data_IF_635396147368
#
_entry.id   IF_635396147368
#
_cell.length_a   1.000
_cell.length_b   1.000
_cell.length_c   1.000
_cell.angle_alpha   90.00
_cell.angle_beta   90.00
_cell.angle_gamma   90.00
#
_symmetry.space_group_name_H-M   'P 1'
#
loop_
_entity.id
_entity.type
_entity.pdbx_description
1 polymer ?
#
# COMPACT_ATOMS: atom_id res chain seq x y z
N UNK A 1 -2.01 37.07 -14.37
CA UNK A 1 -2.00 37.46 -16.12
C UNK A 1 -2.92 38.38 -16.40
N UNK A 2 -2.81 39.36 -17.56
CA UNK A 2 -3.41 40.54 -18.49
C UNK A 2 -4.24 39.64 -19.28
N UNK A 3 -5.35 39.79 -18.71
CA UNK A 3 -6.85 39.11 -19.62
C UNK A 3 -7.40 39.81 -20.92
N UNK A 4 -7.27 40.74 -20.91
CA UNK A 4 -7.52 41.93 -22.22
C UNK A 4 -6.62 42.60 -22.82
N UNK A 5 -6.78 42.69 -24.16
CA UNK A 5 -5.71 43.96 -25.04
C UNK A 5 -5.98 45.24 -24.53
N UNK A 6 -4.96 45.99 -25.07
CA UNK A 6 -5.09 47.66 -24.99
C UNK A 6 -6.25 48.42 -25.57
N UNK A 7 -7.11 47.36 -26.21
CA UNK A 7 -8.35 47.80 -26.38
C UNK A 7 -9.14 47.42 -25.70
N UNK A 8 -9.03 46.83 -24.62
CA UNK A 8 -9.97 46.49 -23.39
C UNK A 8 -10.96 44.97 -23.48
N UNK A 9 -10.27 44.87 -24.94
CA UNK A 9 -11.10 43.41 -25.40
C UNK A 9 -10.55 42.17 -24.59
N UNK A 10 -11.45 41.38 -23.69
CA UNK A 10 -11.08 40.14 -23.39
C UNK A 10 -10.67 39.06 -24.85
N UNK A 11 -9.28 38.27 -24.48
CA UNK A 11 -9.17 37.30 -25.37
C UNK A 11 -9.63 36.53 -25.74
N UNK A 12 -10.41 35.72 -23.78
CA UNK A 12 -11.26 34.83 -24.50
C UNK A 12 -12.78 34.55 -24.31
N UNK A 13 -13.67 33.76 -25.02
CA UNK A 13 -15.24 34.17 -25.09
C UNK A 13 -15.56 34.28 -23.83
N UNK A 14 -15.09 32.86 -23.09
CA UNK A 14 -16.00 32.69 -22.04
C UNK A 14 -15.67 33.77 -20.84
N UNK A 15 -14.60 34.78 -20.87
CA UNK A 15 -13.97 35.93 -19.84
C UNK A 15 -14.96 36.00 -19.01
N UNK A 16 -16.02 36.58 -19.47
CA UNK A 16 -17.32 37.23 -18.72
C UNK A 16 -17.59 35.86 -17.26
N UNK A 17 -17.50 34.88 -17.22
CA UNK A 17 -18.01 33.97 -16.22
C UNK A 17 -17.34 33.61 -15.75
N UNK A 18 -16.11 34.33 -15.46
CA UNK A 18 -15.40 34.62 -13.82
C UNK A 18 -14.07 33.32 -13.66
N UNK A 19 -14.45 32.15 -14.64
CA UNK A 19 -13.65 30.71 -14.58
C UNK A 19 -13.98 30.14 -16.11
N UNK A 20 -12.99 30.90 -16.86
CA UNK A 20 -12.81 30.94 -18.04
C UNK A 20 -11.97 29.46 -18.60
N UNK A 21 -11.01 29.16 -18.08
CA UNK A 21 -10.38 28.22 -18.08
C UNK A 21 -11.30 26.54 -17.30
N UNK A 22 -12.05 26.74 -16.81
CA UNK A 22 -12.64 25.32 -15.98
C UNK A 22 -13.98 25.56 -17.25
N UNK A 23 -14.92 26.92 -17.90
CA UNK A 23 -15.62 26.38 -18.62
C UNK A 23 -15.66 26.26 -19.90
N UNK A 24 -14.37 26.55 -20.38
CA UNK A 24 -13.61 26.24 -21.91
C UNK A 24 -13.53 24.88 -21.46
N UNK A 25 -12.54 24.21 -20.73
CA UNK A 25 -12.65 22.87 -20.61
C UNK A 25 -13.99 22.02 -20.25
N UNK A 26 -15.08 22.89 -19.73
CA UNK A 26 -16.12 22.23 -19.60
C UNK A 26 -16.79 22.01 -21.17
N UNK A 27 -16.68 22.74 -21.63
CA UNK A 27 -16.82 23.03 -23.27
C UNK A 27 -16.41 22.15 -23.86
N UNK A 28 -15.14 21.90 -23.97
CA UNK A 28 -14.12 21.10 -25.16
C UNK A 28 -14.36 19.39 -24.60
N UNK A 29 -14.90 19.24 -23.15
CA UNK A 29 -15.12 17.91 -22.68
C UNK A 29 -16.69 17.65 -23.24
N UNK A 30 -17.75 18.04 -22.88
CA UNK A 30 -18.98 18.33 -23.84
C UNK A 30 -18.95 17.90 -25.34
N UNK A 31 -18.16 18.93 -25.80
CA UNK A 31 -17.96 18.59 -27.18
C UNK A 31 -17.67 17.71 -27.95
N UNK A 32 -16.40 16.78 -27.25
CA UNK A 32 -15.91 15.63 -27.74
C UNK A 32 -17.11 14.31 -27.14
N UNK A 33 -18.04 14.51 -25.90
CA UNK A 33 -19.59 13.56 -25.89
C UNK A 33 -20.52 13.91 -26.88
N UNK A 34 -20.57 15.07 -27.37
CA UNK A 34 -21.82 14.71 -28.62
C UNK A 34 -21.11 14.58 -29.78
N UNK A 35 -19.23 14.75 -30.10
CA UNK A 35 -19.37 14.12 -31.61
C UNK A 35 -19.08 12.43 -31.07
N UNK A 36 -18.65 11.81 -30.27
CA UNK A 36 -18.84 10.33 -30.03
C UNK A 36 -19.90 10.13 -30.12
N UNK A 37 -21.49 10.63 -29.46
CA UNK A 37 -22.38 10.63 -29.45
C UNK A 37 -22.97 10.45 -31.27
N UNK A 38 -23.18 11.68 -31.90
CA UNK A 38 -23.09 11.31 -33.16
C UNK A 38 -22.53 10.67 -34.24
N UNK A 39 -21.69 9.95 -34.03
CA UNK A 39 -20.87 8.92 -34.52
C UNK A 39 -21.54 7.67 -34.47
N UNK A 40 -21.77 7.43 -33.12
CA UNK A 40 -22.84 6.18 -32.40
C UNK A 40 -24.07 5.83 -33.15
N UNK A 41 -25.05 7.26 -33.37
CA UNK A 41 -26.54 7.68 -33.97
C UNK A 41 -26.37 7.39 -36.04
N UNK A 42 -25.00 7.56 -36.42
CA UNK A 42 -24.68 7.92 -38.01
C UNK A 42 -24.50 5.89 -37.81
N UNK A 43 -23.41 5.62 -37.07
CA UNK A 43 -23.54 3.70 -37.22
C UNK A 43 -24.82 2.91 -36.88
N UNK A 44 -25.96 3.48 -36.12
CA UNK A 44 -26.64 2.61 -35.63
C UNK A 44 -27.88 2.72 -37.08
N UNK A 45 -28.11 4.12 -37.27
CA UNK A 45 -28.62 4.00 -38.84
C UNK A 45 -27.91 3.37 -40.38
N UNK A 46 -26.73 2.85 -39.66
CA UNK A 46 -25.84 1.91 -41.43
C UNK A 46 -25.75 0.55 -40.79
N UNK A 47 -26.86 0.10 -39.88
CA UNK A 47 -26.86 -1.21 -39.36
C UNK A 47 -25.58 -2.38 -39.11
N UNK A 48 -24.31 -1.15 -38.82
CA UNK A 48 -22.89 -1.61 -38.10
C UNK A 48 -22.90 -2.17 -36.61
N UNK A 49 -22.65 -3.26 -36.36
CA UNK A 49 -22.26 -3.00 -34.79
C UNK A 49 -21.07 -2.68 -34.15
N UNK A 50 -21.31 -1.76 -33.17
CA UNK A 50 -20.42 -1.28 -32.39
C UNK A 50 -19.38 -2.00 -31.20
N UNK A 51 -18.47 -3.05 -32.16
CA UNK A 51 -17.53 -3.35 -31.33
C UNK A 51 -16.63 -2.64 -31.03
N UNK A 52 -16.85 -2.11 -29.87
CA UNK A 52 -15.59 -1.14 -28.91
C UNK A 52 -15.39 -2.19 -27.57
N UNK A 53 -14.42 -2.98 -27.25
CA UNK A 53 -14.48 -3.39 -25.85
C UNK A 53 -14.47 -2.13 -24.61
N UNK A 54 -15.06 -2.45 -23.29
CA UNK A 54 -14.71 -1.76 -22.34
C UNK A 54 -13.48 -1.62 -21.61
N UNK A 55 -12.88 -0.37 -22.18
CA UNK A 55 -11.29 -0.26 -21.21
C UNK A 55 -10.95 -0.55 -19.62
N UNK A 56 -10.09 -1.71 -19.38
CA UNK A 56 -10.35 -2.14 -18.10
C UNK A 56 -9.00 -0.57 -17.87
N UNK A 57 -9.52 0.36 -16.93
CA UNK A 57 -9.31 1.56 -16.27
C UNK A 57 -8.44 1.10 -14.87
N UNK A 58 -8.18 -0.44 -14.71
CA UNK A 58 -7.14 -0.58 -13.47
C UNK A 58 -6.16 -0.19 -13.22
N UNK A 59 -5.68 0.46 -12.78
CA UNK A 59 -4.53 1.12 -12.44
C UNK A 59 -4.37 2.52 -12.35
N UNK A 60 -5.06 3.42 -13.03
CA UNK A 60 -5.50 4.73 -13.17
C UNK A 60 -6.34 5.37 -12.08
N UNK A 61 -5.92 6.54 -11.79
CA UNK A 61 -6.81 7.35 -11.01
C UNK A 61 -7.24 9.30 -12.04
N UNK A 62 -7.76 9.27 -11.61
CA UNK A 62 -8.30 10.99 -12.25
C UNK A 62 -7.05 11.75 -11.45
N UNK A 63 -7.30 12.90 -12.33
CA UNK A 63 -6.56 14.20 -11.47
C UNK A 63 -7.24 14.84 -10.25
N UNK A 64 -6.78 15.29 -9.34
CA UNK A 64 -6.97 15.94 -7.82
C UNK A 64 -7.50 16.93 -7.82
N UNK A 65 -8.79 17.52 -7.18
CA UNK A 65 -8.62 19.15 -7.60
C UNK A 65 -7.67 19.73 -7.13
N UNK A 66 -6.62 19.33 -6.41
CA UNK A 66 -5.50 20.58 -6.34
C UNK A 66 -4.96 20.43 -7.61
N UNK A 67 -4.60 19.27 -8.40
CA UNK A 67 -3.82 19.07 -9.71
C UNK A 67 -4.73 20.08 -10.54
N UNK A 68 -6.00 19.45 -11.06
CA UNK A 68 -6.83 20.00 -11.90
C UNK A 68 -6.70 21.68 -11.53
N UNK A 69 -6.92 22.39 -10.65
CA UNK A 69 -6.57 23.85 -9.95
C UNK A 69 -5.00 24.29 -10.21
N UNK A 70 -4.41 23.66 -10.16
CA UNK A 70 -2.82 24.00 -10.53
C UNK A 70 -2.52 23.70 -12.55
N UNK A 71 -3.22 23.02 -13.14
CA UNK A 71 -3.43 23.01 -14.44
C UNK A 71 -4.10 24.20 -15.34
N UNK A 72 -5.35 24.37 -14.41
CA UNK A 72 -5.94 25.43 -14.71
C UNK A 72 -5.38 26.67 -14.51
N UNK A 73 -4.88 27.31 -13.59
CA UNK A 73 -4.95 28.52 -12.54
C UNK A 73 -5.84 29.01 -12.18
N UNK A 74 -6.63 28.17 -12.09
CA UNK A 74 -8.44 28.86 -11.35
C UNK A 74 -8.73 28.05 -10.15
N UNK A 75 -9.24 28.90 -9.07
CA UNK A 75 -9.81 28.24 -7.89
C UNK A 75 -11.12 27.23 -8.43
N UNK A 76 -11.32 26.03 -8.16
CA UNK A 76 -12.55 25.71 -7.94
C UNK A 76 -13.29 25.10 -6.72
N UNK A 77 -14.76 24.90 -7.06
CA UNK A 77 -15.58 24.46 -5.95
C UNK A 77 -15.24 23.06 -5.98
N UNK A 78 -15.55 22.13 -4.51
CA UNK A 78 -15.55 20.79 -4.81
C UNK A 78 -16.80 19.98 -5.93
N UNK A 79 -18.25 20.88 -5.97
CA UNK A 79 -19.28 20.87 -6.49
C UNK A 79 -18.54 20.90 -8.59
N UNK A 80 -17.66 21.69 -8.25
CA UNK A 80 -17.13 22.31 -9.81
C UNK A 80 -16.49 20.82 -10.64
N UNK A 81 -15.20 20.70 -9.63
CA UNK A 81 -14.77 19.34 -9.69
C UNK A 81 -15.85 18.21 -9.75
N UNK A 82 -16.51 17.76 -9.08
CA UNK A 82 -17.49 16.81 -9.10
C UNK A 82 -17.99 16.63 -10.87
N UNK A 83 -18.58 17.62 -11.05
CA UNK A 83 -19.41 17.68 -12.41
C UNK A 83 -18.33 17.52 -13.61
N UNK A 84 -16.90 17.93 -13.47
CA UNK A 84 -16.29 17.56 -14.73
C UNK A 84 -15.87 16.13 -13.93
N UNK A 85 -15.69 15.03 -13.67
CA UNK A 85 -15.71 14.08 -13.08
C UNK A 85 -16.38 12.91 -13.77
N UNK A 86 -17.76 13.53 -13.70
CA UNK A 86 -18.96 13.16 -14.21
C UNK A 86 -19.01 13.18 -15.82
N UNK A 87 -18.53 14.44 -16.38
CA UNK A 87 -18.69 14.07 -17.71
C UNK A 87 -17.37 13.42 -18.47
N UNK A 88 -16.28 13.40 -17.36
CA UNK A 88 -15.00 12.56 -18.02
C UNK A 88 -15.70 10.91 -17.95
N UNK A 89 -16.29 10.63 -16.90
CA UNK A 89 -16.95 9.62 -16.66
C UNK A 89 -17.99 8.70 -17.98
N UNK A 90 -18.64 9.56 -18.11
CA UNK A 90 -19.75 9.99 -19.14
C UNK A 90 -19.16 9.71 -20.30
N UNK A 91 -17.71 9.99 -20.89
CA UNK A 91 -16.73 10.08 -22.16
C UNK A 91 -16.67 8.59 -21.87
N UNK A 92 -16.04 8.02 -21.03
CA UNK A 92 -15.07 6.89 -20.84
C UNK A 92 -16.77 5.48 -21.14
N UNK A 93 -17.47 5.80 -20.33
CA UNK A 93 -18.66 4.65 -21.13
C UNK A 93 -19.20 5.00 -22.02
N UNK A 94 -18.73 5.53 -22.83
CA UNK A 94 -19.09 5.67 -24.39
C UNK A 94 -17.83 5.02 -24.82
N UNK A 95 -18.02 4.07 -25.93
CA UNK A 95 -17.18 3.77 -27.09
C UNK A 95 -15.93 5.16 -27.75
N UNK A 96 -15.54 5.20 -26.88
CA UNK A 96 -14.07 6.41 -27.10
C UNK A 96 -13.20 6.09 -29.00
N UNK A 97 -12.82 6.96 -29.08
CA UNK A 97 -11.78 7.07 -30.37
C UNK A 97 -10.36 7.42 -29.61
N UNK A 98 -9.38 6.85 -30.55
CA UNK A 98 -7.79 7.62 -30.11
C UNK A 98 -7.72 9.02 -29.71
N UNK A 99 -8.34 10.10 -30.25
CA UNK A 99 -8.48 11.09 -29.80
C UNK A 99 -9.10 11.49 -28.53
N UNK A 100 -10.34 10.97 -28.23
CA UNK A 100 -10.90 11.60 -26.86
C UNK A 100 -10.25 10.34 -25.95
N UNK A 101 -9.52 8.83 -26.37
CA UNK A 101 -8.44 8.63 -25.23
C UNK A 101 -7.35 9.64 -24.98
N UNK A 102 -6.04 9.82 -26.22
CA UNK A 102 -5.44 10.45 -25.41
C UNK A 102 -6.02 12.19 -25.06
N UNK A 103 -6.99 12.54 -25.09
CA UNK A 103 -7.60 13.71 -24.51
C UNK A 103 -8.19 13.35 -22.80
N UNK A 104 -8.25 12.34 -22.27
CA UNK A 104 -8.74 11.18 -21.47
C UNK A 104 -7.51 10.87 -20.59
N UNK A 105 -6.17 10.89 -21.02
CA UNK A 105 -5.33 10.77 -20.19
C UNK A 105 -4.48 11.67 -20.00
N UNK A 106 -4.49 12.93 -20.40
CA UNK A 106 -4.54 14.11 -20.37
C UNK A 106 -4.82 14.57 -18.62
N UNK A 107 -5.81 14.21 -18.09
CA UNK A 107 -6.75 13.81 -16.55
C UNK A 107 -6.63 12.90 -16.32
N UNK A 108 -5.58 11.82 -16.43
CA UNK A 108 -5.71 10.50 -15.47
C UNK A 108 -4.04 10.66 -15.10
N UNK A 109 -3.40 10.18 -14.46
CA UNK A 109 -1.94 9.67 -13.54
C UNK A 109 -2.85 8.30 -13.44
N UNK A 110 -1.22 7.43 -14.15
CA UNK A 110 -1.11 6.27 -13.54
C UNK A 110 -0.60 5.86 -11.70
N UNK A 111 -1.64 4.93 -10.94
CA UNK A 111 -1.39 4.71 -9.58
C UNK A 111 -0.32 3.50 -9.95
N UNK A 112 1.36 3.93 -9.28
CA UNK A 112 2.00 2.94 -9.34
C UNK A 112 1.44 1.78 -8.24
N UNK A 113 0.96 0.70 -8.68
CA UNK A 113 1.13 -0.38 -7.27
C UNK A 113 1.93 -1.02 -7.25
N UNK A 114 2.20 -0.47 -5.95
CA UNK A 114 3.88 -1.31 -5.20
C UNK A 114 3.03 -2.73 -5.25
N UNK A 115 3.39 -2.90 -5.56
CA UNK A 115 3.22 -5.01 -5.00
C UNK A 115 4.38 -5.07 -4.15
N UNK A 116 3.87 -5.31 -3.14
CA UNK A 116 4.64 -5.79 -1.93
C UNK A 116 4.61 -7.14 -1.76
N UNK A 117 5.68 -7.70 -3.13
CA UNK A 117 6.72 -9.04 -3.48
C UNK A 117 7.44 -8.40 -1.95
N UNK A 118 7.31 -9.82 -1.07
CA UNK A 118 8.41 -9.94 0.57
C UNK A 118 9.56 -9.67 -0.47
N UNK A 119 10.38 -9.26 -0.14
CA UNK A 119 11.98 -9.44 -0.92
C UNK A 119 12.47 -10.97 -0.03
N UNK A 120 12.99 -11.55 -0.85
CA UNK A 120 13.35 -12.68 -0.21
C UNK A 120 14.53 -13.08 -0.34
N UNK A 121 15.76 -13.01 1.03
CA UNK A 121 17.25 -12.90 0.67
C UNK A 121 17.53 -13.66 0.19
N UNK A 122 18.87 -13.80 -0.22
CA UNK A 122 19.67 -15.57 -0.94
C UNK A 122 20.25 -16.18 0.37
N UNK A 123 20.08 -17.23 -0.08
CA UNK A 123 20.59 -17.96 0.72
C UNK A 123 22.10 -17.95 0.77
N UNK A 124 22.73 -18.12 2.01
CA UNK A 124 23.91 -18.04 2.66
C UNK A 124 24.27 -19.28 2.59
N UNK A 125 26.15 -19.62 2.74
CA UNK A 125 26.71 -21.19 2.77
C UNK A 125 27.42 -20.96 3.87
N UNK A 126 27.69 -22.04 4.93
CA UNK A 126 28.65 -21.67 5.81
C UNK A 126 29.83 -22.55 5.16
N UNK A 127 31.26 -22.65 6.20
CA UNK A 127 31.90 -23.66 5.63
C UNK A 127 32.10 -24.75 5.76
N UNK A 128 30.92 -25.52 6.34
CA UNK A 128 30.32 -26.82 6.06
C UNK A 128 29.73 -26.93 5.11
N UNK A 129 29.46 -26.20 3.94
CA UNK A 129 28.52 -26.14 3.06
C UNK A 129 27.27 -26.08 3.39
N UNK A 130 26.57 -25.48 4.85
CA UNK A 130 25.17 -25.73 4.87
C UNK A 130 24.34 -24.87 4.66
N UNK A 131 23.81 -24.63 4.01
CA UNK A 131 22.61 -23.14 3.47
C UNK A 131 21.89 -22.26 4.52
N UNK A 132 22.18 -21.56 5.30
CA UNK A 132 21.58 -20.53 6.18
C UNK A 132 20.82 -19.36 5.55
N UNK A 133 20.05 -18.95 6.47
CA UNK A 133 19.11 -17.69 6.22
C UNK A 133 19.28 -16.95 7.51
N UNK A 134 19.19 -15.42 7.20
CA UNK A 134 19.39 -14.62 8.77
C UNK A 134 18.34 -13.75 8.39
N UNK A 135 17.55 -13.45 9.88
CA UNK A 135 16.56 -13.09 9.46
C UNK A 135 16.29 -11.77 11.16
N UNK A 136 15.98 -10.51 10.70
CA UNK A 136 15.94 -9.57 12.13
C UNK A 136 14.16 -9.73 12.11
N UNK A 137 14.23 -9.58 13.73
CA UNK A 137 13.11 -8.99 14.37
C UNK A 137 13.35 -7.67 15.09
N UNK A 138 12.28 -7.40 15.32
CA UNK A 138 11.80 -5.86 16.58
C UNK A 138 10.44 -6.38 17.22
N UNK A 139 10.47 -6.67 18.67
CA UNK A 139 8.95 -6.31 19.33
C UNK A 139 9.53 -5.07 20.50
N UNK A 140 8.25 -4.27 20.63
CA UNK A 140 8.68 -3.17 21.61
C UNK A 140 9.65 -2.37 22.03
N UNK A 141 10.58 -2.90 22.81
CA UNK A 141 12.11 -2.61 22.87
C UNK A 141 12.90 -3.94 23.12
N UNK A 142 12.55 -4.94 22.72
CA UNK A 142 13.31 -6.05 22.37
C UNK A 142 13.50 -6.04 20.62
N UNK A 143 15.09 -6.46 20.45
CA UNK A 143 15.48 -7.06 19.32
C UNK A 143 16.53 -7.89 18.77
N UNK A 144 15.67 -8.73 17.83
CA UNK A 144 16.57 -10.30 17.79
C UNK A 144 16.93 -11.05 16.70
N UNK A 145 18.09 -11.63 16.40
CA UNK A 145 18.70 -11.78 15.21
C UNK A 145 18.44 -13.07 15.42
N UNK A 146 18.16 -14.10 14.42
CA UNK A 146 17.88 -15.48 14.26
C UNK A 146 18.69 -15.97 12.91
N UNK A 147 19.47 -16.68 13.27
CA UNK A 147 20.25 -17.81 12.29
C UNK A 147 19.15 -19.12 12.12
N UNK A 148 18.82 -19.51 11.09
CA UNK A 148 18.01 -20.44 10.44
C UNK A 148 19.01 -21.65 9.16
N UNK A 149 19.19 -22.44 9.64
CA UNK A 149 20.16 -23.28 9.08
C UNK A 149 19.02 -24.61 8.23
N UNK A 150 19.51 -25.06 7.25
CA UNK A 150 18.80 -26.41 6.52
C UNK A 150 19.29 -27.65 7.30
N UNK A 151 18.50 -28.76 7.21
CA UNK A 151 18.92 -30.28 6.98
C UNK A 151 18.75 -30.17 8.85
N UNK A 152 18.36 -29.24 9.67
CA UNK A 152 18.74 -29.90 11.27
C UNK A 152 17.87 -30.61 11.64
N UNK A 153 18.05 -30.73 13.06
CA UNK A 153 17.77 -31.75 14.24
C UNK A 153 16.14 -30.63 15.12
N UNK A 154 15.71 -29.56 14.51
CA UNK A 154 14.88 -28.71 15.47
C UNK A 154 16.07 -28.28 16.87
N UNK A 155 17.08 -28.09 16.71
CA UNK A 155 17.33 -27.67 18.15
C UNK A 155 17.51 -26.24 17.63
N UNK A 156 16.93 -25.62 19.08
CA UNK A 156 16.97 -24.19 19.28
C UNK A 156 17.72 -23.24 20.24
N UNK A 157 18.55 -22.64 19.86
CA UNK A 157 19.55 -22.20 21.14
C UNK A 157 19.34 -20.75 21.04
N UNK A 158 19.17 -20.02 22.09
CA UNK A 158 18.80 -18.49 22.56
C UNK A 158 19.98 -17.84 23.36
N UNK A 159 21.06 -17.63 23.01
CA UNK A 159 21.84 -16.62 23.60
C UNK A 159 22.65 -17.56 24.15
N UNK A 160 22.76 -18.84 23.41
CA UNK A 160 23.66 -19.87 23.80
C UNK A 160 23.08 -20.66 25.02
N UNK A 161 21.93 -20.88 25.28
CA UNK A 161 21.24 -21.20 25.77
C UNK A 161 20.55 -22.12 25.41
N UNK A 162 19.55 -23.14 25.90
CA UNK A 162 18.55 -24.39 25.25
C UNK A 162 17.19 -22.98 25.14
N UNK A 163 16.27 -23.20 24.40
CA UNK A 163 14.98 -22.76 24.56
C UNK A 163 14.35 -23.46 25.60
N UNK A 164 14.14 -24.14 25.96
CA UNK A 164 13.58 -24.84 27.49
C UNK A 164 13.97 -23.79 28.85
N UNK A 165 15.32 -23.83 28.60
CA UNK A 165 15.73 -22.94 30.16
C UNK A 165 15.56 -21.60 30.07
N UNK A 166 15.79 -21.09 28.41
CA UNK A 166 15.74 -19.75 28.23
C UNK A 166 14.40 -19.19 28.52
N UNK A 167 12.96 -19.46 27.72
CA UNK A 167 11.94 -19.20 28.13
C UNK A 167 11.70 -20.79 28.83
N UNK A 168 11.08 -20.13 30.22
CA UNK A 168 10.35 -21.49 31.30
C UNK A 168 9.34 -21.53 30.98
N UNK A 169 8.18 -20.56 30.05
CA UNK A 169 6.97 -20.03 30.00
C UNK A 169 6.32 -20.58 28.81
N UNK A 170 5.48 -21.75 28.79
CA UNK A 170 4.91 -22.48 27.52
C UNK A 170 4.40 -21.71 26.63
N UNK A 171 4.10 -20.51 26.61
CA UNK A 171 3.38 -19.44 25.75
C UNK A 171 4.51 -18.90 24.96
N UNK A 172 5.66 -18.52 25.66
CA UNK A 172 6.55 -17.89 24.80
C UNK A 172 7.31 -19.39 23.86
N UNK A 173 7.68 -20.18 24.27
CA UNK A 173 8.28 -21.09 23.51
C UNK A 173 6.86 -21.56 22.41
N UNK A 174 5.52 -21.52 22.67
CA UNK A 174 4.76 -21.42 21.31
C UNK A 174 4.60 -20.60 20.23
N UNK A 175 5.23 -19.23 20.93
CA UNK A 175 5.48 -18.33 20.02
C UNK A 175 5.80 -18.26 18.67
N UNK A 176 7.76 -19.46 19.48
CA UNK A 176 8.76 -19.27 18.68
C UNK A 176 8.48 -20.63 17.87
N UNK A 177 7.70 -21.41 18.19
CA UNK A 177 7.14 -22.64 17.56
C UNK A 177 6.21 -22.28 16.10
N UNK A 178 5.42 -21.61 16.53
CA UNK A 178 4.43 -21.21 15.52
C UNK A 178 4.42 -20.87 13.76
N UNK A 179 6.13 -20.04 13.65
CA UNK A 179 6.26 -20.17 12.25
C UNK A 179 6.98 -21.26 11.38
N UNK A 180 7.36 -22.38 12.03
CA UNK A 180 7.67 -23.93 11.64
C UNK A 180 6.46 -24.69 11.65
N UNK A 181 5.45 -24.36 12.39
CA UNK A 181 4.45 -25.29 12.86
C UNK A 181 3.18 -25.06 11.56
N UNK A 182 3.25 -23.50 11.24
CA UNK A 182 2.33 -22.65 10.50
C UNK A 182 3.04 -23.43 8.82
N UNK A 183 4.48 -23.88 8.85
CA UNK A 183 4.53 -24.17 7.37
C UNK A 183 4.89 -25.88 7.68
N UNK A 184 4.22 -26.63 8.41
CA UNK A 184 4.91 -28.02 8.74
C UNK A 184 6.54 -28.40 8.95
N UNK A 185 7.18 -27.79 9.36
CA UNK A 185 8.73 -27.87 9.27
C UNK A 185 9.47 -27.95 10.11
N UNK A 186 8.33 -28.35 11.29
CA UNK A 186 9.68 -28.29 13.11
C UNK A 186 9.66 -29.75 13.21
N UNK A 187 11.42 -29.56 13.56
CA UNK A 187 11.99 -30.49 13.28
C UNK A 187 13.24 -30.85 12.10
N UNK A 188 13.01 -29.75 11.34
CA UNK A 188 13.51 -29.64 10.12
C UNK A 188 14.92 -28.70 9.69
N UNK A 189 14.63 -27.92 10.59
CA UNK A 189 15.76 -26.62 11.05
C UNK A 189 16.12 -26.48 12.00
N UNK A 190 17.34 -26.17 12.37
CA UNK A 190 18.55 -25.92 13.47
C UNK A 190 18.25 -24.00 13.25
N UNK A 191 18.16 -23.36 14.65
CA UNK A 191 18.19 -21.97 14.99
C UNK A 191 19.17 -21.50 15.88
N UNK A 192 19.79 -20.67 15.32
CA UNK A 192 20.59 -19.97 16.64
C UNK A 192 20.22 -18.76 16.80
N UNK A 193 19.82 -18.07 17.82
CA UNK A 193 18.98 -16.71 18.38
C UNK A 193 19.89 -16.06 19.09
N UNK A 194 20.21 -14.64 18.74
CA UNK A 194 20.70 -13.54 19.38
C UNK A 194 19.24 -13.03 19.49
N UNK A 195 19.37 -12.24 21.36
CA UNK A 195 18.37 -11.24 21.53
C UNK A 195 18.59 -10.43 22.05
N UNK A 196 18.41 -8.98 22.60
CA UNK A 196 18.99 -7.97 23.05
C UNK A 196 17.87 -6.96 23.51
N UNK A 197 17.72 -6.84 24.88
CA UNK A 197 16.53 -6.06 25.53
C UNK A 197 15.37 -6.19 25.38
N UNK A 198 14.21 -5.56 25.66
CA UNK A 198 12.67 -5.74 26.15
C UNK A 198 12.64 -6.55 27.27
N UNK A 199 11.46 -7.45 27.56
CA UNK A 199 11.51 -8.52 28.61
C UNK A 199 10.51 -9.66 28.19
N UNK A 200 10.79 -10.89 28.90
CA UNK A 200 10.36 -12.29 28.33
C UNK A 200 9.67 -12.37 27.23
N UNK A 201 8.18 -11.80 26.46
CA UNK A 201 7.36 -12.02 25.92
C UNK A 201 8.02 -11.14 24.75
N UNK A 202 8.21 -9.96 24.79
CA UNK A 202 8.39 -8.63 24.01
C UNK A 202 9.88 -10.42 23.07
N UNK A 203 10.89 -10.38 23.98
CA UNK A 203 11.75 -11.40 23.15
C UNK A 203 11.06 -12.66 22.14
N UNK A 204 10.53 -13.26 23.29
CA UNK A 204 9.56 -14.35 22.18
C UNK A 204 8.78 -13.74 20.95
N UNK A 205 8.08 -12.95 20.92
CA UNK A 205 7.96 -12.66 19.76
C UNK A 205 8.56 -11.63 18.66
N UNK A 206 10.30 -11.18 19.11
CA UNK A 206 10.71 -10.57 18.54
C UNK A 206 11.52 -11.82 17.35
N UNK A 207 11.87 -13.02 18.16
CA UNK A 207 12.21 -13.59 18.00
C UNK A 207 11.35 -14.76 16.91
N UNK A 208 10.32 -14.83 16.77
CA UNK A 208 9.11 -15.09 16.15
C UNK A 208 9.01 -14.35 14.67
N UNK A 209 9.00 -13.45 14.45
CA UNK A 209 9.18 -12.26 13.90
C UNK A 209 10.96 -12.49 12.92
N UNK A 210 12.48 -12.72 13.61
CA UNK A 210 13.09 -13.30 13.17
C UNK A 210 13.39 -14.55 12.36
N UNK A 211 12.67 -15.28 12.98
CA UNK A 211 12.33 -16.69 12.22
C UNK A 211 11.61 -17.12 11.11
N UNK A 212 9.89 -16.05 11.21
CA UNK A 212 9.74 -16.15 10.26
C UNK A 212 10.39 -15.50 8.94
N UNK A 213 11.19 -14.57 9.43
CA UNK A 213 11.76 -13.64 7.96
C UNK A 213 13.10 -14.96 7.81
N UNK A 214 13.40 -15.36 8.35
CA UNK A 214 14.75 -16.05 7.74
C UNK A 214 14.06 -17.53 7.26
N UNK A 215 12.95 -17.83 7.42
CA UNK A 215 12.23 -18.89 6.80
C UNK A 215 11.40 -18.74 5.78
N UNK A 216 11.77 -17.71 5.42
CA UNK A 216 11.21 -17.32 3.96
C UNK A 216 12.25 -17.32 2.68
N UNK A 217 13.06 -17.94 2.98
CA UNK A 217 14.42 -18.06 1.68
C UNK A 217 14.22 -19.83 1.73
N UNK A 218 13.42 -20.59 2.53
CA UNK A 218 13.54 -21.92 2.57
C UNK A 218 12.05 -22.36 1.83
N UNK A 219 11.48 -21.56 1.28
CA UNK A 219 9.81 -21.90 1.52
C UNK A 219 9.38 -21.58 -0.04
N UNK A 220 8.17 -21.57 -0.52
CA UNK A 220 7.59 -20.88 -2.09
C UNK A 220 6.75 -19.64 -1.73
N UNK A 221 6.79 -19.55 -2.95
CA UNK A 221 6.46 -17.73 -2.72
C UNK A 221 4.94 -17.90 -2.52
N UNK A 222 3.97 -18.56 -2.51
CA UNK A 222 3.04 -19.20 -2.17
C UNK A 222 2.71 -19.63 -0.86
N UNK A 223 3.47 -19.90 -0.14
CA UNK A 223 3.70 -19.99 1.44
C UNK A 223 4.10 -18.50 2.11
N UNK A 224 5.33 -17.83 1.36
CA UNK A 224 5.13 -16.51 1.75
C UNK A 224 4.01 -15.52 2.08
N UNK A 225 3.25 -15.77 1.34
CA UNK A 225 1.85 -15.08 1.04
C UNK A 225 1.16 -15.41 2.00
N UNK A 226 0.96 -17.00 2.38
CA UNK A 226 0.22 -17.30 3.72
C UNK A 226 0.39 -17.02 4.67
N UNK A 227 1.86 -16.63 4.77
CA UNK A 227 2.80 -16.13 6.11
C UNK A 227 2.66 -14.76 6.31
N UNK A 228 2.30 -14.21 5.16
CA UNK A 228 1.90 -12.92 5.16
C UNK A 228 0.95 -12.66 5.83
N UNK A 229 -0.08 -13.28 5.19
CA UNK A 229 -1.39 -13.53 5.38
C UNK A 229 -1.97 -13.38 7.15
N UNK A 230 -0.99 -14.71 7.52
CA UNK A 230 -0.90 -14.82 8.93
C UNK A 230 -0.72 -14.48 9.76
N UNK A 231 0.13 -12.55 9.72
CA UNK A 231 0.73 -12.10 10.08
C UNK A 231 2.01 -12.31 10.96
N UNK A 232 2.67 -13.00 10.42
CA UNK A 232 3.80 -13.76 10.76
C UNK A 232 5.34 -12.68 9.95
N UNK A 233 5.17 -11.91 9.29
CA UNK A 233 6.07 -11.38 8.82
C UNK A 233 5.92 -9.62 8.89
N UNK A 234 4.58 -9.21 9.38
CA UNK A 234 4.26 -7.99 10.39
C UNK A 234 4.91 -7.64 11.44
N UNK A 235 5.58 -6.44 11.34
CA UNK A 235 6.13 -5.80 12.61
C UNK A 235 5.12 -5.33 13.14
N UNK A 236 5.20 -6.03 14.74
CA UNK A 236 3.87 -4.91 15.64
C UNK A 236 3.93 -3.85 16.03
N UNK A 237 3.45 -2.97 15.53
CA UNK A 237 3.61 -1.25 15.66
C UNK A 237 3.29 -0.90 17.06
N UNK A 238 2.95 -1.51 18.60
CA UNK A 238 1.95 -1.53 19.29
C UNK A 238 3.11 -1.45 20.03
N UNK A 239 3.85 -0.31 20.64
CA UNK A 239 4.40 0.37 21.98
C UNK A 239 4.17 1.11 22.62
N UNK A 240 4.75 0.64 23.90
CA UNK A 240 4.09 1.94 25.31
C UNK A 240 4.22 3.66 24.87
N UNK A 241 2.59 3.89 24.68
CA UNK A 241 2.67 5.62 24.61
C UNK A 241 3.12 6.24 25.49
N UNK A 242 3.70 7.12 25.41
CA UNK A 242 4.55 8.23 26.47
C UNK A 242 2.90 8.50 27.64
N UNK A 243 3.80 9.27 28.65
CA UNK A 243 2.93 10.07 29.51
C UNK A 243 2.74 11.35 29.28
N UNK A 244 1.48 11.42 29.60
CA UNK A 244 0.95 12.92 29.57
C UNK A 244 0.95 13.91 30.48
N UNK A 245 1.67 14.95 30.62
CA UNK A 245 0.91 16.09 31.86
C UNK A 245 -0.22 16.07 32.03
N UNK A 246 -0.78 16.59 33.18
CA UNK A 246 -1.98 16.67 33.80
C UNK A 246 -2.93 15.22 33.84
N UNK A 247 -2.00 14.00 33.57
CA UNK A 247 -2.29 12.87 33.28
C UNK A 247 -1.84 12.01 34.84
N UNK A 248 -2.78 10.59 35.10
CA UNK A 248 -1.94 9.80 36.16
C UNK A 248 -1.26 9.11 35.19
N UNK A 249 -1.63 8.89 33.77
CA UNK A 249 -1.17 7.79 32.94
C UNK A 249 -0.76 8.12 31.47
N UNK A 250 -1.13 7.58 30.64
CA UNK A 250 -0.75 7.86 28.95
C UNK A 250 -2.16 8.38 28.76
N UNK A 251 -3.40 7.39 29.16
CA UNK A 251 -4.62 7.61 29.09
C UNK A 251 -5.57 7.68 30.03
N UNK A 252 -5.41 6.82 31.30
CA UNK A 252 -5.99 7.52 32.64
C UNK A 252 -5.81 8.71 32.61
N UNK A 253 -7.30 9.25 33.32
CA UNK A 253 -7.06 10.75 34.01
C UNK A 253 -7.07 10.57 35.48
N UNK A 254 -6.61 11.40 36.30
CA UNK A 254 -6.89 11.86 37.51
C UNK A 254 -8.47 11.52 37.89
N UNK A 255 -8.75 11.29 39.22
CA UNK A 255 -10.29 11.36 39.49
C UNK A 255 -10.81 13.08 39.50
N UNK A 256 -11.95 12.98 38.55
CA UNK A 256 -12.28 14.21 38.53
C UNK A 256 -13.49 14.48 39.49
N UNK A 257 -13.62 15.18 40.46
CA UNK A 257 -14.30 15.76 41.07
C UNK A 257 -15.38 17.21 40.79
N UNK A 258 -16.95 16.91 40.92
CA UNK A 258 -17.09 17.72 39.94
C UNK A 258 -18.15 18.54 41.03
N UNK A 259 -17.98 18.39 42.67
CA UNK A 259 -18.50 18.79 43.60
C UNK A 259 -17.80 19.91 44.16
#
# INVERSE_FOLDING_TARGET
>A
EIQWGEDGRPFHFLFYTGKQSYYSLMHETYEKVLNVQKHQDQLTDQDQPSQKEKKNLAGSRWLTKIELEEMLLEKLSDNDYLRFIQLLQKLVTLPCGDIEEKYIQKFSKEVPAQLQKVVIEPLKYNEQGVAFSTGEGMRKTARATAVVYDNGTGKVTVNGIDIVHYFPVLQDREQLLFPFQFLDRVGKHDMVCTVSGGGRSAQAGAIRLASAKALRSFVTEKEVEFMRQAGLLTVDPRVKERKKPGQEGARRKFTWKKR
#
